data_IF_491414819824
#
_entry.id   IF_491414819824
#
_cell.length_a   1.000
_cell.length_b   1.000
_cell.length_c   1.000
_cell.angle_alpha   90.00
_cell.angle_beta   90.00
_cell.angle_gamma   90.00
#
_symmetry.space_group_name_H-M   'P 1'
#
loop_
_entity.id
_entity.type
_entity.pdbx_description
1 polymer ?
#
# COMPACT_ATOMS: atom_id res chain seq x y z
N UNK A 1 -14.45 -6.35 37.38
CA UNK A 1 -13.59 -6.49 36.50
C UNK A 1 -14.47 -7.08 35.43
N UNK A 2 -14.86 -6.98 34.25
CA UNK A 2 -15.16 -7.47 32.93
C UNK A 2 -14.19 -8.58 32.58
N UNK A 3 -14.90 -10.11 32.60
CA UNK A 3 -14.06 -11.22 31.87
C UNK A 3 -14.64 -11.40 30.15
N UNK A 4 -12.97 -10.90 29.85
CA UNK A 4 -12.56 -10.87 28.36
C UNK A 4 -12.56 -12.31 27.72
N UNK A 5 -12.68 -13.48 28.10
CA UNK A 5 -12.27 -14.61 27.77
C UNK A 5 -13.92 -14.83 27.68
N UNK A 6 -14.88 -14.73 28.42
CA UNK A 6 -16.13 -15.16 28.56
C UNK A 6 -16.86 -15.25 26.67
N UNK A 7 -17.23 -15.98 26.24
CA UNK A 7 -17.86 -16.11 25.04
C UNK A 7 -18.39 -15.69 24.27
N UNK A 8 -19.54 -15.46 25.18
CA UNK A 8 -20.07 -13.88 25.08
C UNK A 8 -19.92 -12.59 24.65
N UNK A 9 -19.05 -11.93 25.32
CA UNK A 9 -18.56 -11.04 25.02
C UNK A 9 -17.62 -10.91 24.06
N UNK A 10 -16.61 -12.39 23.76
CA UNK A 10 -16.22 -12.45 22.42
C UNK A 10 -16.82 -12.40 21.34
N UNK A 11 -18.49 -12.93 20.96
CA UNK A 11 -18.97 -13.15 20.21
C UNK A 11 -19.35 -11.18 19.49
N UNK A 12 -19.96 -10.89 20.65
CA UNK A 12 -20.17 -9.55 20.83
C UNK A 12 -19.19 -8.66 20.23
N UNK A 13 -17.79 -8.34 20.47
CA UNK A 13 -16.99 -7.46 20.33
C UNK A 13 -16.38 -8.19 18.88
N UNK A 14 -17.05 -9.33 18.05
CA UNK A 14 -16.56 -10.31 16.62
C UNK A 14 -17.46 -9.15 15.82
N UNK A 15 -19.03 -9.17 16.45
CA UNK A 15 -20.23 -8.90 15.66
C UNK A 15 -19.44 -6.76 15.40
N UNK A 16 -19.34 -5.98 16.28
CA UNK A 16 -18.64 -4.74 16.38
C UNK A 16 -17.57 -4.85 15.51
N UNK A 17 -16.72 -5.59 15.33
CA UNK A 17 -15.40 -5.64 14.61
C UNK A 17 -15.60 -5.32 12.92
N UNK A 18 -16.79 -6.87 12.85
CA UNK A 18 -17.29 -7.29 11.52
C UNK A 18 -18.04 -5.35 11.05
N UNK A 19 -18.34 -4.97 11.40
CA UNK A 19 -19.25 -3.53 11.19
C UNK A 19 -18.71 -2.84 11.36
N UNK A 20 -17.19 -2.08 12.12
CA UNK A 20 -16.37 -1.37 12.05
C UNK A 20 -15.80 -1.69 10.45
N UNK A 21 -15.28 -2.80 10.22
CA UNK A 21 -14.20 -3.22 9.04
C UNK A 21 -15.41 -2.85 7.77
N UNK A 22 -16.14 -3.18 7.49
CA UNK A 22 -17.05 -2.65 6.50
C UNK A 22 -17.40 -1.39 6.32
N UNK A 23 -17.16 -0.19 7.77
CA UNK A 23 -17.85 1.00 7.40
C UNK A 23 -15.95 1.89 7.06
N UNK A 24 -14.86 1.26 7.18
CA UNK A 24 -13.91 1.80 6.98
C UNK A 24 -13.63 1.18 5.53
N UNK A 25 -13.75 -0.27 5.29
CA UNK A 25 -13.49 -0.45 4.26
C UNK A 25 -14.12 0.31 2.72
N UNK A 26 -15.44 0.39 3.48
CA UNK A 26 -16.40 1.39 2.40
C UNK A 26 -16.11 2.81 1.98
N UNK A 27 -15.66 3.41 2.91
CA UNK A 27 -14.73 5.00 2.83
C UNK A 27 -13.84 4.79 1.93
N UNK A 28 -12.95 3.82 2.39
CA UNK A 28 -11.50 3.23 1.79
C UNK A 28 -11.34 3.14 0.18
N UNK A 29 -12.39 2.54 0.15
CA UNK A 29 -13.21 2.32 -1.26
C UNK A 29 -13.54 3.24 -2.53
N UNK A 30 -14.54 4.21 -1.29
CA UNK A 30 -15.14 5.08 -1.99
C UNK A 30 -13.93 6.38 -2.78
N UNK A 31 -12.78 6.40 -1.21
CA UNK A 31 -11.51 7.38 -1.71
C UNK A 31 -10.59 6.97 -2.65
N UNK A 32 -10.56 5.64 -2.92
CA UNK A 32 -9.99 4.94 -3.98
C UNK A 32 -10.80 5.02 -5.35
N UNK A 33 -12.08 4.84 -5.81
CA UNK A 33 -12.74 5.18 -6.66
C UNK A 33 -12.44 6.33 -7.34
N UNK A 34 -12.94 7.86 -5.93
CA UNK A 34 -12.35 8.68 -6.23
C UNK A 34 -11.12 9.25 -7.05
N UNK A 35 -9.64 8.60 -6.74
CA UNK A 35 -8.60 8.24 -7.32
C UNK A 35 -8.32 8.34 -8.23
N UNK A 36 -8.85 6.82 -8.70
CA UNK A 36 -8.59 6.22 -10.06
C UNK A 36 -8.81 6.85 -11.14
N UNK A 37 -9.31 7.80 -11.62
CA UNK A 37 -9.51 8.70 -12.84
C UNK A 37 -8.16 9.43 -12.82
N UNK A 38 -7.51 9.43 -11.53
CA UNK A 38 -5.85 10.48 -12.07
C UNK A 38 -5.06 9.21 -12.66
N UNK A 39 -5.26 7.99 -11.88
CA UNK A 39 -4.16 6.82 -12.10
C UNK A 39 -4.49 6.04 -13.18
N UNK A 40 -5.88 6.16 -13.51
CA UNK A 40 -6.03 5.27 -15.02
C UNK A 40 -5.25 6.20 -16.40
N UNK A 41 -5.40 7.38 -16.03
CA UNK A 41 -4.53 8.67 -17.04
C UNK A 41 -3.39 8.21 -16.84
N UNK A 42 -2.46 7.90 -16.36
CA UNK A 42 -1.27 7.33 -15.88
C UNK A 42 -1.02 6.24 -16.26
N UNK A 43 -1.73 5.45 -16.51
CA UNK A 43 -1.39 3.99 -16.97
C UNK A 43 -1.82 4.06 -18.41
N UNK A 44 -3.35 4.83 -18.96
CA UNK A 44 -3.30 4.99 -20.30
C UNK A 44 -1.95 5.84 -20.92
N UNK A 45 -0.80 6.13 -20.37
CA UNK A 45 0.37 6.70 -21.10
C UNK A 45 -0.20 8.18 -22.05
N UNK A 46 -0.86 8.99 -20.91
CA UNK A 46 -1.17 10.45 -21.20
C UNK A 46 -0.43 11.43 -20.63
N UNK A 47 0.70 10.70 -20.25
CA UNK A 47 2.10 11.08 -19.58
C UNK A 47 3.19 10.59 -19.37
N UNK A 48 4.35 10.64 -19.45
CA UNK A 48 5.40 10.10 -19.55
C UNK A 48 6.14 9.38 -17.85
N UNK A 49 5.67 7.40 -18.75
CA UNK A 49 5.83 6.74 -17.38
C UNK A 49 7.24 6.87 -16.85
N UNK A 50 7.14 7.45 -15.96
CA UNK A 50 8.34 7.83 -14.44
C UNK A 50 8.58 6.17 -13.51
N UNK A 51 9.36 5.31 -13.95
CA UNK A 51 9.48 4.29 -12.99
C UNK A 51 9.25 4.90 -11.53
N UNK A 52 9.25 5.50 -10.33
CA UNK A 52 8.30 5.97 -9.47
C UNK A 52 6.52 5.69 -9.59
N UNK A 53 6.26 6.37 -10.71
CA UNK A 53 5.03 6.54 -10.39
C UNK A 53 4.01 5.14 -11.11
N UNK A 54 5.04 4.10 -11.57
CA UNK A 54 4.78 2.56 -11.48
C UNK A 54 4.95 2.23 -9.93
N UNK A 55 5.78 2.51 -9.16
CA UNK A 55 5.98 1.98 -7.48
C UNK A 55 4.77 2.42 -6.70
N UNK A 56 4.42 3.50 -7.55
CA UNK A 56 3.17 4.44 -6.44
C UNK A 56 1.64 3.14 -6.73
N UNK A 57 1.42 3.22 -8.35
CA UNK A 57 0.04 2.09 -8.43
C UNK A 57 0.13 1.12 -8.02
N UNK A 58 1.51 0.35 -8.07
CA UNK A 58 1.58 -0.60 -7.13
C UNK A 58 1.29 -1.18 -5.76
N UNK A 59 2.13 0.26 -5.02
CA UNK A 59 1.96 -0.19 -3.58
C UNK A 59 -0.03 0.18 -4.11
N UNK A 60 -0.84 1.42 -4.44
CA UNK A 60 -1.68 1.38 -4.25
C UNK A 60 -3.22 0.29 -4.29
N UNK A 61 -2.17 -0.74 -5.46
CA UNK A 61 -3.09 -1.69 -5.78
C UNK A 61 -2.88 -2.86 -4.89
N UNK A 62 -1.53 -2.65 -4.16
CA UNK A 62 -1.65 -3.73 -3.31
C UNK A 62 -2.45 -3.67 -1.70
N UNK A 63 -2.35 -2.26 -1.56
CA UNK A 63 -3.50 -1.57 0.01
C UNK A 63 -4.91 -1.89 -0.85
N UNK A 64 -5.34 -2.05 -1.53
CA UNK A 64 -6.59 -2.34 -2.41
C UNK A 64 -7.04 -4.05 -2.10
N UNK A 65 -5.32 -4.67 -2.44
CA UNK A 65 -5.80 -6.00 -2.41
C UNK A 65 -6.00 -6.71 -1.55
N UNK A 66 -5.35 -5.79 -0.42
CA UNK A 66 -5.69 -6.23 1.11
C UNK A 66 -7.09 -5.89 2.06
N UNK A 67 -7.88 -4.55 1.20
CA UNK A 67 -9.34 -3.78 1.57
C UNK A 67 -10.38 -5.43 1.27
N UNK A 68 -9.99 -5.41 -0.41
CA UNK A 68 -10.94 -6.99 -0.94
C UNK A 68 -10.81 -7.64 0.08
N UNK A 69 -9.34 -8.55 0.28
CA UNK A 69 -9.19 -9.46 0.83
C UNK A 69 -9.54 -9.54 2.54
N UNK A 70 -10.12 -8.54 2.90
CA UNK A 70 -10.54 -8.40 4.17
C UNK A 70 -12.33 -8.58 3.85
N UNK A 71 -12.77 -7.51 3.10
CA UNK A 71 -14.22 -8.21 2.60
C UNK A 71 -14.66 -9.61 2.59
N UNK A 72 -14.02 -10.21 1.70
CA UNK A 72 -14.12 -11.98 1.31
C UNK A 72 -13.93 -12.49 2.70
N UNK A 73 -12.88 -12.50 3.28
CA UNK A 73 -12.66 -13.12 4.72
C UNK A 73 -13.81 -12.91 5.76
N UNK A 74 -14.48 -12.00 5.60
CA UNK A 74 -15.54 -11.66 6.41
C UNK A 74 -17.20 -12.46 6.53
N UNK A 75 -16.82 -12.32 4.47
CA UNK A 75 -18.18 -12.79 3.91
C UNK A 75 -17.83 -14.25 3.85
N UNK A 76 -17.32 -15.05 3.98
CA UNK A 76 -17.10 -16.70 3.97
C UNK A 76 -17.45 -17.07 5.14
N UNK A 77 -18.74 -17.70 5.43
CA UNK A 77 -18.93 -18.60 6.71
C UNK A 77 -18.19 -20.23 6.28
N UNK A 78 -18.09 -20.57 5.58
CA UNK A 78 -16.93 -21.94 5.32
C UNK A 78 -15.94 -22.02 5.43
N UNK A 79 -15.10 -23.23 6.05
CA UNK A 79 -13.73 -23.45 6.70
C UNK A 79 -13.44 -23.03 5.78
N UNK A 80 -12.45 -22.13 6.00
CA UNK A 80 -11.25 -21.77 5.13
C UNK A 80 -9.87 -21.75 6.05
N UNK A 81 -8.96 -21.75 5.47
CA UNK A 81 -7.49 -21.46 6.44
C UNK A 81 -7.06 -20.04 6.71
N UNK A 82 -7.44 -19.75 7.92
CA UNK A 82 -7.75 -18.28 8.50
C UNK A 82 -6.20 -18.03 8.64
N UNK A 83 -5.39 -19.28 9.10
CA UNK A 83 -3.56 -18.69 9.23
C UNK A 83 -3.13 -18.41 8.14
N UNK A 84 -3.33 -18.90 6.61
CA UNK A 84 -2.87 -18.68 5.56
C UNK A 84 -3.37 -17.04 4.82
N UNK A 85 -4.91 -17.16 5.03
CA UNK A 85 -5.48 -15.67 4.30
C UNK A 85 -4.54 -14.36 5.47
N UNK A 86 -4.36 -14.81 6.40
CA UNK A 86 -4.10 -13.86 7.55
C UNK A 86 -2.76 -13.07 7.13
N UNK A 87 -2.06 -14.51 7.10
CA UNK A 87 -0.84 -14.01 6.35
C UNK A 87 -0.47 -13.72 4.87
N UNK A 88 -1.22 -14.00 4.30
CA UNK A 88 -1.06 -13.28 3.07
C UNK A 88 -1.46 -11.77 2.96
N UNK A 89 -2.94 -11.46 4.19
CA UNK A 89 -2.85 -9.79 4.13
C UNK A 89 -1.87 -9.37 4.53
N UNK A 90 -0.87 -9.78 5.89
CA UNK A 90 0.09 -9.52 6.34
C UNK A 90 1.09 -8.77 5.52
N UNK A 91 1.52 -9.63 4.60
CA UNK A 91 2.64 -9.64 3.29
C UNK A 91 2.30 -8.68 2.37
N UNK A 92 1.04 -8.08 2.32
CA UNK A 92 1.00 -7.64 1.26
C UNK A 92 0.57 -6.03 1.66
N UNK A 93 0.65 -5.95 3.03
CA UNK A 93 0.38 -4.84 3.77
C UNK A 93 1.97 -4.66 4.32
N UNK A 94 2.56 -5.04 4.40
CA UNK A 94 3.91 -5.10 4.54
C UNK A 94 4.63 -4.62 3.11
N UNK A 95 4.70 -5.77 1.94
CA UNK A 95 4.92 -4.93 0.70
C UNK A 95 4.85 -3.34 0.51
N UNK A 96 3.32 -3.27 0.70
CA UNK A 96 2.80 -1.86 0.39
C UNK A 96 3.39 -0.85 1.44
N UNK A 97 3.60 -0.99 2.80
CA UNK A 97 4.16 -0.11 3.54
C UNK A 97 5.89 0.19 2.94
N UNK A 98 6.76 -1.01 2.62
CA UNK A 98 8.02 -0.70 2.01
C UNK A 98 8.05 -0.01 0.58
N UNK A 99 7.17 0.20 -0.08
CA UNK A 99 7.16 0.08 -1.26
C UNK A 99 6.35 1.92 -1.06
N UNK A 100 5.85 2.46 -0.15
CA UNK A 100 5.93 3.84 -0.06
C UNK A 100 6.99 4.34 0.91
N UNK A 101 7.59 3.77 1.25
CA UNK A 101 8.59 4.34 2.47
C UNK A 101 9.91 4.27 1.08
N UNK A 102 10.18 3.52 0.22
CA UNK A 102 11.05 3.84 -0.93
C UNK A 102 11.08 4.78 -1.69
N UNK A 103 9.07 5.14 -2.20
CA UNK A 103 8.99 6.28 -2.90
C UNK A 103 8.98 7.78 -2.20
N UNK A 104 9.06 7.48 -0.87
CA UNK A 104 9.46 9.02 0.01
C UNK A 104 11.26 9.12 -0.31
N UNK A 105 11.83 8.23 0.05
CA UNK A 105 13.17 8.04 -0.04
C UNK A 105 13.74 8.19 -1.65
N UNK A 106 13.33 8.18 -2.80
CA UNK A 106 13.34 8.73 -3.77
C UNK A 106 13.16 9.89 -4.14
N UNK A 107 12.04 10.68 -3.70
CA UNK A 107 11.94 11.60 -3.51
C UNK A 107 12.53 12.88 -2.79
N UNK A 108 13.11 12.45 -2.04
CA UNK A 108 14.30 13.12 -0.97
C UNK A 108 15.55 12.78 -1.85
N UNK A 109 15.86 12.22 -2.09
CA UNK A 109 16.98 12.17 -3.23
C UNK A 109 17.33 13.03 -4.07
N UNK A 110 15.63 13.16 -4.97
CA UNK A 110 15.83 13.93 -6.10
C UNK A 110 15.70 15.10 -5.87
N UNK A 111 15.29 15.73 -4.52
CA UNK A 111 15.31 17.25 -4.45
C UNK A 111 16.58 17.66 -3.70
N UNK A 112 17.27 16.53 -3.04
CA UNK A 112 18.52 16.42 -2.66
C UNK A 112 19.70 16.81 -4.07
N UNK A 113 19.52 16.37 -5.12
CA UNK A 113 20.20 16.10 -6.43
C UNK A 113 20.06 17.39 -7.08
N UNK A 114 18.40 17.81 -7.05
CA UNK A 114 18.39 19.45 -8.03
C UNK A 114 19.00 20.24 -6.91
N UNK A 115 18.98 20.15 -5.63
CA UNK A 115 19.72 21.18 -4.67
C UNK A 115 21.18 21.28 -4.66
N UNK A 116 21.59 19.85 -4.78
CA UNK A 116 23.62 19.10 -5.10
C UNK A 116 24.26 19.48 -6.17
N UNK A 117 23.44 19.73 -7.52
CA UNK A 117 23.66 20.26 -9.33
C UNK A 117 24.42 21.51 -8.63
N UNK A 118 24.31 22.26 -7.99
CA UNK A 118 25.60 23.32 -7.05
C UNK A 118 26.63 22.59 -6.78
N UNK A 119 26.80 21.64 -6.00
CA UNK A 119 27.96 21.34 -5.02
C UNK A 119 28.60 19.95 -5.53
N UNK A 120 28.25 19.43 -6.51
CA UNK A 120 27.85 17.60 -6.84
C UNK A 120 29.19 17.60 -8.27
N UNK A 121 30.27 18.65 -8.05
CA UNK A 121 31.04 17.50 -8.89
C UNK A 121 32.33 16.97 -8.04
N UNK A 122 31.98 16.75 -6.43
CA UNK A 122 33.14 16.67 -5.71
C UNK A 122 33.00 15.13 -4.87
N UNK A 123 31.77 14.05 -6.03
CA UNK A 123 31.55 13.34 -4.61
C UNK A 123 30.95 11.92 -5.88
N UNK A 124 31.00 12.00 -6.51
CA UNK A 124 31.05 10.50 -7.43
C UNK A 124 31.28 9.18 -7.17
N UNK A 125 31.17 8.05 -7.00
CA UNK A 125 30.86 7.15 -8.08
C UNK A 125 29.93 6.18 -7.75
N UNK A 126 29.63 5.81 -6.64
CA UNK A 126 28.91 4.43 -6.46
C UNK A 126 27.75 4.70 -6.25
N UNK A 127 27.43 6.06 -5.87
CA UNK A 127 25.36 5.67 -5.81
C UNK A 127 25.12 6.28 -7.48
N UNK A 128 25.95 6.66 -8.01
CA UNK A 128 24.97 7.20 -9.33
C UNK A 128 25.27 5.90 -10.28
N UNK A 129 25.28 4.59 -10.27
CA UNK A 129 25.16 3.56 -11.30
C UNK A 129 23.70 2.61 -10.35
N UNK A 130 23.46 2.71 -9.63
CA UNK A 130 22.05 2.02 -9.22
C UNK A 130 20.81 2.88 -9.71
N UNK A 131 20.60 4.36 -9.75
CA UNK A 131 19.68 4.84 -10.27
C UNK A 131 19.66 5.47 -11.99
N UNK A 132 21.01 5.26 -12.63
CA UNK A 132 21.07 4.74 -13.88
C UNK A 132 20.91 3.61 -14.45
N UNK A 133 20.65 2.76 -14.08
CA UNK A 133 19.88 1.59 -14.38
C UNK A 133 18.30 1.47 -14.72
N UNK A 134 17.79 2.51 -14.39
CA UNK A 134 16.78 2.30 -14.02
C UNK A 134 15.98 3.05 -15.60
N UNK A 135 17.23 4.00 -16.12
CA UNK A 135 16.43 4.91 -17.07
C UNK A 135 16.52 4.35 -18.44
N UNK A 136 16.56 2.98 -18.76
CA UNK A 136 16.80 2.40 -19.74
C UNK A 136 15.37 2.00 -20.24
#
# INVERSE_FOLDING_TARGET
MTNWQDPSVIADNYAALGTMSWVFGSIFLWEWITTLGFEWRIITRQMDLKWPMLVCVVSRLSMLGVAIGTFIAQSLTTQFNCDASFRAMLALGYLSVCLVSFLIALRTIAIWNRHNDDIRCTLHSNACAFLIAGDL
#
